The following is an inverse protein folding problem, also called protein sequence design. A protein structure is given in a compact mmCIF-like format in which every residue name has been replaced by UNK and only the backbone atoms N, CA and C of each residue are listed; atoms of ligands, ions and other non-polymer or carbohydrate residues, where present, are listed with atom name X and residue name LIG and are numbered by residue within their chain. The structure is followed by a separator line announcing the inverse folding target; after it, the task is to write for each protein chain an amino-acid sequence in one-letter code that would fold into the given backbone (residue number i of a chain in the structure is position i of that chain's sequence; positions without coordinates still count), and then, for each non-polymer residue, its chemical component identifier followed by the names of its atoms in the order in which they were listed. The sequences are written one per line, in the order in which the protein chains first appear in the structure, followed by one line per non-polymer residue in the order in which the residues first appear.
data_IF_364654844755
#
_entry.id   IF_364654844755
#
_cell.length_a   1.000
_cell.length_b   1.000
_cell.length_c   1.000
_cell.angle_alpha   90.00
_cell.angle_beta   90.00
_cell.angle_gamma   90.00
#
_symmetry.space_group_name_H-M   'P 1'
#
loop_
_entity.id
_entity.type
_entity.pdbx_description
1 polymer ?
#
# COMPACT_ATOMS: atom_id res chain seq x y z
N UNK A 1 -19.29 7.63 -0.15
CA UNK A 1 -17.45 8.29 0.28
C UNK A 1 -16.72 7.73 -0.63
N UNK A 2 -15.86 8.39 -0.91
CA UNK A 2 -14.55 8.23 -1.97
C UNK A 2 -13.31 7.97 -1.54
N UNK A 3 -12.61 6.34 -1.74
CA UNK A 3 -10.74 6.17 -1.23
C UNK A 3 -10.67 6.15 -2.88
N UNK A 4 -9.51 6.55 -2.42
CA UNK A 4 -8.44 6.31 -3.57
C UNK A 4 -7.22 5.34 -3.49
N UNK A 5 -6.94 4.73 -4.56
CA UNK A 5 -5.67 3.80 -4.41
C UNK A 5 -5.08 3.70 -5.61
N UNK A 6 -3.68 3.63 -5.36
CA UNK A 6 -2.47 3.97 -5.90
C UNK A 6 -1.35 2.28 -6.09
N UNK A 7 -1.10 1.88 -7.08
CA UNK A 7 -0.31 0.85 -7.27
C UNK A 7 1.33 1.74 -7.69
N UNK A 8 1.77 2.38 -7.02
CA UNK A 8 3.02 3.07 -7.31
C UNK A 8 4.26 2.34 -8.24
N UNK A 9 4.70 3.07 -8.68
CA UNK A 9 5.67 2.44 -9.58
C UNK A 9 6.94 3.55 -9.72
N UNK A 10 8.35 3.18 -9.51
CA UNK A 10 9.42 4.01 -9.93
C UNK A 10 9.05 5.27 -11.30
N UNK A 11 8.24 4.73 -12.14
CA UNK A 11 8.03 5.28 -13.14
C UNK A 11 6.53 5.71 -13.06
N UNK A 12 5.94 6.87 -13.74
CA UNK A 12 4.26 6.93 -14.15
C UNK A 12 3.85 5.86 -14.75
N UNK A 13 4.57 5.50 -15.74
CA UNK A 13 3.70 4.66 -16.98
C UNK A 13 3.59 3.30 -16.66
N UNK A 14 3.72 2.89 -15.15
CA UNK A 14 3.56 1.52 -14.30
C UNK A 14 2.66 2.14 -13.32
N UNK A 15 2.15 3.52 -12.86
CA UNK A 15 1.67 3.86 -12.00
C UNK A 15 0.16 3.69 -12.47
N UNK A 16 -0.85 2.92 -10.95
CA UNK A 16 -1.72 2.91 -11.81
C UNK A 16 -2.86 3.85 -10.69
N UNK A 17 -3.78 4.23 -10.72
CA UNK A 17 -4.87 5.02 -10.01
C UNK A 17 -6.58 4.46 -10.27
N UNK A 18 -6.71 4.24 -8.87
CA UNK A 18 -8.08 4.23 -8.70
C UNK A 18 -9.06 5.06 -8.17
N UNK A 19 -10.30 5.22 -8.16
CA UNK A 19 -11.60 5.67 -7.10
C UNK A 19 -12.57 4.39 -7.19
N UNK A 20 -12.65 4.48 -6.02
CA UNK A 20 -13.65 3.65 -5.77
C UNK A 20 -15.00 4.67 -4.83
N UNK A 21 -16.04 4.81 -5.40
CA UNK A 21 -17.27 5.48 -4.81
C UNK A 21 -18.14 4.46 -3.60
N UNK A 22 -18.12 5.00 -2.31
CA UNK A 22 -18.92 3.71 -1.29
C UNK A 22 -20.68 4.30 -1.48
N UNK A 23 -21.36 3.66 -1.65
CA UNK A 23 -22.86 4.27 -1.09
C UNK A 23 -23.55 3.04 -1.28
N UNK A 24 -24.83 3.27 -0.22
CA UNK A 24 -25.99 2.38 -0.03
C UNK A 24 -25.27 1.12 -0.23
N UNK A 25 -24.76 0.38 1.34
CA UNK A 25 -23.91 -0.87 1.34
C UNK A 25 -23.47 -1.54 -0.66
N UNK A 26 -22.90 -0.75 -0.82
CA UNK A 26 -22.46 -1.18 -2.63
C UNK A 26 -20.85 -0.05 -2.58
N UNK A 27 -20.33 -0.47 -3.93
CA UNK A 27 -19.22 0.22 -4.70
C UNK A 27 -18.98 0.45 -5.87
N UNK A 28 -18.87 1.32 -6.61
CA UNK A 28 -18.67 1.62 -7.83
C UNK A 28 -16.97 2.11 -7.88
N UNK A 29 -16.54 1.43 -8.60
CA UNK A 29 -15.15 2.11 -9.14
C UNK A 29 -15.42 3.29 -10.37
N UNK A 30 -15.04 4.33 -10.07
CA UNK A 30 -15.61 5.74 -10.53
C UNK A 30 -14.49 5.95 -11.45
N UNK A 31 -13.46 5.61 -11.62
CA UNK A 31 -12.29 5.99 -12.64
C UNK A 31 -11.02 4.93 -12.27
N UNK A 32 -10.51 3.96 -13.40
CA UNK A 32 -9.17 3.36 -12.84
C UNK A 32 -8.31 3.71 -14.04
N UNK A 33 -7.18 4.20 -14.06
CA UNK A 33 -5.76 5.03 -14.76
C UNK A 33 -4.78 4.32 -14.59
N UNK A 34 -3.99 4.16 -16.18
CA UNK A 34 -2.05 3.71 -15.69
C UNK A 34 -1.50 5.05 -16.11
N UNK A 35 -0.82 5.03 -16.00
CA UNK A 35 0.34 6.57 -16.31
C UNK A 35 0.09 7.25 -15.51
N UNK A 36 0.17 7.51 -14.29
CA UNK A 36 -0.57 8.48 -13.53
C UNK A 36 0.69 8.76 -12.59
N UNK A 37 0.95 10.20 -13.10
CA UNK A 37 1.81 11.29 -12.75
C UNK A 37 1.57 11.78 -11.16
N UNK A 38 2.28 12.07 -10.45
CA UNK A 38 2.14 12.71 -9.12
C UNK A 38 1.33 14.09 -9.23
N UNK A 39 1.39 14.25 -10.09
CA UNK A 39 0.01 16.15 -10.07
C UNK A 39 -0.98 15.04 -10.17
N UNK A 40 -1.30 14.05 -11.12
CA UNK A 40 -3.07 13.96 -11.31
C UNK A 40 -3.02 13.23 -9.54
N UNK A 41 -2.15 11.91 -8.87
CA UNK A 41 -2.44 11.43 -7.96
C UNK A 41 -2.89 12.17 -6.59
N UNK A 42 -2.07 13.50 -6.50
CA UNK A 42 -2.24 14.76 -5.24
C UNK A 42 -3.56 15.28 -5.87
N UNK A 43 -4.21 15.80 -7.26
CA UNK A 43 -4.86 16.26 -7.63
C UNK A 43 -6.35 15.25 -7.16
N UNK A 44 -6.62 14.03 -7.42
CA UNK A 44 -7.57 13.61 -7.22
C UNK A 44 -8.50 13.50 -5.58
N UNK A 45 -6.62 13.16 -4.87
CA UNK A 45 -6.61 13.08 -3.40
C UNK A 45 -7.21 13.81 -2.57
N UNK A 46 -7.66 15.23 -2.80
CA UNK A 46 -8.56 16.11 -2.44
C UNK A 46 -9.97 16.23 -2.34
N UNK A 47 -9.84 14.91 -3.42
CA UNK A 47 -11.51 14.32 -3.11
C UNK A 47 -11.95 13.05 -2.31
N UNK A 48 -10.59 12.69 -1.72
CA UNK A 48 -11.03 11.43 -1.27
C UNK A 48 -11.37 11.81 0.33
N UNK A 49 -11.65 10.74 0.98
CA UNK A 49 -11.74 10.47 2.43
C UNK A 49 -10.58 9.97 2.96
N UNK A 50 -10.21 8.45 2.30
CA UNK A 50 -8.71 7.68 2.37
C UNK A 50 -8.03 7.29 1.32
N UNK A 51 -6.48 7.31 1.42
CA UNK A 51 -5.63 7.21 -0.06
C UNK A 51 -5.15 6.00 0.52
N UNK A 52 -5.19 4.99 -0.56
CA UNK A 52 -4.19 3.48 -0.25
C UNK A 52 -3.02 4.04 -1.10
N UNK A 53 -1.77 3.81 -0.66
CA UNK A 53 -0.27 3.85 -1.58
C UNK A 53 0.55 2.33 -1.58
N UNK A 54 0.35 1.85 -2.48
CA UNK A 54 1.09 0.59 -2.38
C UNK A 54 2.71 0.85 -2.87
N UNK A 55 3.14 0.98 -1.64
CA UNK A 55 4.55 1.67 -1.37
C UNK A 55 4.92 1.44 0.25
N UNK A 56 5.69 1.62 0.14
CA UNK A 56 7.05 1.67 1.72
C UNK A 56 7.08 3.20 2.34
N UNK A 57 6.53 3.93 2.64
CA UNK A 57 6.39 5.15 3.38
C UNK A 57 7.86 5.65 3.74
N UNK A 58 8.40 4.66 4.15
CA UNK A 58 9.82 4.96 5.16
C UNK A 58 10.92 3.94 4.90
N UNK A 59 12.21 4.27 5.47
CA UNK A 59 13.09 3.43 5.72
C UNK A 59 13.52 3.05 7.05
N UNK A 60 14.25 1.42 7.66
CA UNK A 60 14.22 1.58 8.81
C UNK A 60 15.00 2.71 9.43
N UNK A 61 14.57 3.17 10.59
CA UNK A 61 15.63 4.13 11.21
C UNK A 61 16.67 3.58 11.60
N UNK A 62 17.27 2.38 11.81
CA UNK A 62 18.65 1.63 11.62
C UNK A 62 18.90 1.80 10.85
N UNK A 63 18.47 1.58 9.59
CA UNK A 63 19.20 1.65 8.69
C UNK A 63 19.46 2.71 8.10
N UNK A 64 18.32 4.11 8.29
CA UNK A 64 19.16 5.51 8.10
C UNK A 64 20.06 5.68 8.64
N UNK A 65 20.60 5.51 9.97
CA UNK A 65 21.75 5.41 10.56
C UNK A 65 22.66 4.73 10.54
N UNK A 66 22.85 3.77 10.21
CA UNK A 66 23.76 3.07 9.63
C UNK A 66 24.21 3.60 8.44
N UNK A 67 24.00 3.87 7.19
CA UNK A 67 24.02 4.53 6.59
C UNK A 67 25.01 6.20 6.48
N UNK A 68 24.33 6.68 7.39
CA UNK A 68 24.62 8.14 8.04
C UNK A 68 25.69 7.80 8.69
N UNK A 69 25.97 6.76 9.20
CA UNK A 69 27.03 6.67 10.17
C UNK A 69 28.56 6.12 9.37
N UNK A 70 27.85 5.29 8.20
CA UNK A 70 29.05 4.79 7.61
C UNK A 70 29.57 5.96 6.23
N UNK A 71 28.87 6.67 5.83
CA UNK A 71 29.17 7.93 5.26
C UNK A 71 30.40 9.02 5.65
N UNK A 72 29.72 9.09 7.04
CA UNK A 72 30.94 9.57 8.55
C UNK A 72 32.08 9.00 8.23
N UNK A 73 32.28 7.87 8.29
CA UNK A 73 33.21 7.07 8.11
C UNK A 73 32.86 6.21 9.90
N UNK A 74 31.93 6.32 10.59
CA UNK A 74 31.52 6.00 11.96
C UNK A 74 30.99 4.53 12.21
N UNK A 75 30.95 4.39 13.03
CA UNK A 75 30.41 3.17 14.09
C UNK A 75 29.05 3.26 14.03
N UNK A 76 27.93 2.94 13.38
CA UNK A 76 25.94 3.23 13.80
C UNK A 76 26.46 2.01 14.75
N UNK A 77 25.28 2.75 16.08
CA UNK A 77 24.76 2.41 17.07
C UNK A 77 23.84 1.03 16.91
N UNK A 78 24.36 -0.03 17.41
CA UNK A 78 23.80 -1.36 17.52
C UNK A 78 23.92 -2.33 18.48
N UNK A 79 23.40 -3.37 19.25
CA UNK A 79 22.96 -4.20 20.18
C UNK A 79 23.26 -5.22 19.19
N UNK A 80 23.12 -6.00 18.53
CA UNK A 80 22.81 -7.04 17.54
C UNK A 80 24.21 -7.04 16.53
N UNK A 81 24.52 -8.60 16.40
CA UNK A 81 25.45 -8.42 14.89
C UNK A 81 24.99 -9.49 13.97
N UNK A 82 25.72 -9.79 12.82
CA UNK A 82 25.52 -10.61 11.87
C UNK A 82 24.58 -10.86 11.01
N UNK A 83 23.47 -11.67 11.18
CA UNK A 83 22.07 -12.20 10.36
C UNK A 83 21.35 -11.36 10.98
N UNK A 84 20.96 -11.03 12.25
CA UNK A 84 19.61 -10.64 13.15
C UNK A 84 19.94 -8.93 12.78
N UNK A 85 21.13 -8.35 12.90
CA UNK A 85 21.40 -7.10 12.69
C UNK A 85 21.30 -6.56 11.46
N UNK A 86 21.45 -7.70 9.88
CA UNK A 86 21.25 -7.18 8.86
C UNK A 86 19.76 -7.26 8.59
N UNK A 87 19.13 -7.94 9.19
CA UNK A 87 17.74 -8.04 9.13
C UNK A 87 16.87 -6.72 9.96
N UNK A 88 17.36 -6.32 10.58
CA UNK A 88 16.87 -4.84 11.30
C UNK A 88 16.91 -3.77 10.45
N UNK A 89 18.08 -3.82 9.40
CA UNK A 89 18.43 -3.28 8.62
C UNK A 89 17.56 -3.32 7.25
N UNK A 90 17.20 -4.40 6.95
CA UNK A 90 16.33 -4.63 6.22
C UNK A 90 14.85 -4.68 6.29
N UNK A 91 14.16 -4.99 6.69
CA UNK A 91 12.96 -4.47 7.21
C UNK A 91 12.65 -3.72 8.15
N UNK A 92 11.42 -2.74 8.05
CA UNK A 92 10.49 -2.28 9.20
C UNK A 92 10.27 -3.12 10.42
N UNK A 93 9.49 -2.13 11.71
CA UNK A 93 8.72 -2.80 12.62
C UNK A 93 7.05 -3.14 11.74
N UNK A 94 6.98 -2.60 10.25
CA UNK A 94 5.45 -2.97 10.20
C UNK A 94 5.78 -4.00 9.32
N UNK A 95 6.81 -4.38 8.55
CA UNK A 95 7.43 -5.85 7.69
C UNK A 95 7.07 -6.81 8.64
N UNK A 96 7.56 -6.94 9.76
CA UNK A 96 8.00 -8.07 10.70
C UNK A 96 6.24 -7.96 10.91
N UNK A 97 5.33 -7.38 11.88
CA UNK A 97 4.23 -7.39 12.20
C UNK A 97 3.52 -7.66 10.35
N UNK A 98 3.40 -7.41 9.44
CA UNK A 98 3.03 -7.89 8.79
C UNK A 98 3.37 -8.99 8.45
N UNK A 99 4.40 -9.96 8.14
CA UNK A 99 5.18 -11.27 8.04
C UNK A 99 4.54 -12.28 9.45
N UNK A 100 4.33 -11.31 10.71
CA UNK A 100 3.33 -12.37 11.34
C UNK A 100 2.42 -12.94 11.38
N UNK A 101 1.48 -11.70 10.67
CA UNK A 101 0.18 -12.11 10.39
C UNK A 101 0.02 -12.73 8.96
N UNK A 102 0.56 -12.83 8.09
CA UNK A 102 0.55 -13.01 6.63
C UNK A 102 1.34 -14.34 6.48
N UNK A 103 2.44 -14.62 7.04
CA UNK A 103 3.60 -15.64 7.08
C UNK A 103 4.63 -15.11 5.60
N UNK A 104 4.53 -13.90 5.23
CA UNK A 104 5.15 -13.73 4.27
C UNK A 104 5.53 -12.74 4.39
N UNK A 105 7.33 -12.87 4.13
CA UNK A 105 7.74 -11.05 3.78
C UNK A 105 7.53 -10.50 2.89
N UNK A 106 6.99 -8.61 3.68
CA UNK A 106 7.06 -7.80 2.49
C UNK A 106 8.23 -7.95 1.58
N UNK A 107 8.70 -6.82 0.42
CA UNK A 107 9.52 -6.92 -0.16
C UNK A 107 10.58 -5.75 0.93
N UNK A 108 11.78 -5.80 1.04
CA UNK A 108 12.56 -5.31 2.31
C UNK A 108 12.86 -3.79 1.22
N UNK A 109 12.34 -2.15 1.15
CA UNK A 109 12.43 -1.13 1.32
C UNK A 109 14.03 -0.93 1.13
N UNK A 110 15.04 -0.93 1.95
CA UNK A 110 16.31 -1.43 2.11
C UNK A 110 17.39 -2.33 1.00
N UNK A 111 16.77 -3.48 1.09
CA UNK A 111 16.91 -4.29 0.05
C UNK A 111 16.93 -4.75 -0.97
N UNK A 112 15.17 -4.93 -1.32
CA UNK A 112 15.14 -5.24 -2.44
C UNK A 112 14.73 -4.58 -3.71
N UNK A 113 13.96 -5.19 -4.88
CA UNK A 113 13.51 -4.33 -5.90
C UNK A 113 12.64 -3.55 -5.44
N UNK A 114 12.29 -2.25 -4.30
CA UNK A 114 11.64 -1.61 -3.94
C UNK A 114 12.41 -0.42 -3.89
N UNK A 115 13.72 -0.33 -3.23
CA UNK A 115 14.36 1.28 -2.91
C UNK A 115 13.71 2.33 -4.32
N UNK A 116 13.67 2.00 -5.62
CA UNK A 116 13.53 3.28 -6.31
C UNK A 116 11.84 4.00 -6.56
N UNK A 117 11.16 2.88 -5.86
CA UNK A 117 9.39 3.37 -5.91
C UNK A 117 9.62 3.95 -4.49
N UNK A 118 10.05 3.15 -3.36
CA UNK A 118 10.00 4.49 -2.07
C UNK A 118 10.84 5.25 -2.07
N UNK A 119 11.51 5.78 -3.16
CA UNK A 119 12.47 7.58 -3.41
C UNK A 119 11.10 8.05 -3.80
N UNK A 120 10.45 7.92 -5.08
CA UNK A 120 9.17 8.16 -5.67
C UNK A 120 8.22 8.85 -4.84
N UNK A 121 8.00 7.78 -3.74
CA UNK A 121 7.07 7.52 -2.94
C UNK A 121 7.46 8.95 -1.62
N UNK A 122 8.53 9.00 -1.61
CA UNK A 122 8.51 10.36 -0.92
C UNK A 122 8.57 11.48 -1.20
N UNK A 123 9.16 11.98 -2.57
CA UNK A 123 8.50 12.91 -3.51
C UNK A 123 7.08 12.77 -3.42
N UNK A 124 6.54 11.89 -3.68
CA UNK A 124 4.71 11.70 -3.29
C UNK A 124 4.13 12.54 -2.30
N UNK A 125 4.89 12.05 -1.08
CA UNK A 125 4.89 12.41 0.13
C UNK A 125 4.86 14.00 0.48
N UNK A 126 6.07 14.70 0.48
CA UNK A 126 6.45 15.54 0.19
C UNK A 126 5.54 16.49 -0.80
N UNK A 127 4.97 15.76 -2.19
CA UNK A 127 3.85 16.55 -2.77
C UNK A 127 2.28 16.75 -2.23
N UNK A 128 2.17 15.77 -1.35
CA UNK A 128 1.44 16.12 -0.29
C UNK A 128 0.69 16.72 0.59
N UNK A 129 2.00 16.61 1.00
CA UNK A 129 2.13 18.00 2.47
C UNK A 129 2.29 19.67 1.47
N UNK A 130 2.89 19.46 0.62
CA UNK A 130 3.02 20.92 -0.31
C UNK A 130 1.58 21.42 -0.65
N UNK A 131 0.73 20.22 -0.93
CA UNK A 131 -0.72 20.16 -1.16
C UNK A 131 -1.47 20.86 -0.08
N UNK A 132 -1.03 20.71 1.61
CA UNK A 132 -1.96 20.94 2.50
C UNK A 132 -2.22 19.63 3.66
N UNK A 133 -1.49 18.53 3.29
CA UNK A 133 -1.90 17.14 3.84
C UNK A 133 -1.54 17.36 4.84
N UNK A 134 -2.00 16.71 6.14
CA UNK A 134 -1.28 16.04 7.41
C UNK A 134 -0.81 14.49 7.12
N UNK A 135 0.20 14.59 6.62
CA UNK A 135 1.42 13.61 6.28
C UNK A 135 1.76 12.63 7.59
N UNK A 136 0.91 11.85 7.98
CA UNK A 136 1.13 10.76 9.07
C UNK A 136 1.36 9.16 8.69
N UNK A 137 2.61 9.10 8.21
CA UNK A 137 2.95 7.70 8.11
C UNK A 137 2.52 6.37 8.38
N UNK A 138 2.64 6.54 10.10
CA UNK A 138 1.72 5.88 10.68
C UNK A 138 0.11 5.28 10.91
N UNK A 139 -0.32 6.10 9.71
CA UNK A 139 -1.77 6.21 9.22
C UNK A 139 -2.56 6.69 10.25
N UNK A 140 -2.31 7.69 10.81
CA UNK A 140 -3.23 8.57 11.64
C UNK A 140 -4.03 9.61 10.78
N UNK A 141 -3.72 9.79 9.47
CA UNK A 141 -3.98 10.88 8.84
C UNK A 141 -5.12 10.10 7.67
N UNK A 142 -5.21 10.70 6.59
CA UNK A 142 -6.12 10.12 5.15
C UNK A 142 -4.99 9.51 4.55
N UNK A 143 -3.19 9.68 4.48
CA UNK A 143 -2.92 8.60 3.85
C UNK A 143 -2.15 7.45 4.31
N UNK A 144 -2.53 6.29 3.81
CA UNK A 144 -2.02 4.80 4.31
C UNK A 144 -1.26 4.10 3.36
N UNK A 145 -0.01 3.37 3.82
CA UNK A 145 0.59 2.27 3.22
C UNK A 145 -0.07 1.01 3.16
N UNK A 146 -1.00 1.03 1.55
CA UNK A 146 -1.49 -0.05 1.13
C UNK A 146 -0.79 -1.31 0.86
N UNK A 147 -1.21 -2.71 1.35
CA UNK A 147 -0.62 -3.80 0.86
C UNK A 147 -0.88 -4.57 0.03
N UNK A 148 -1.25 -4.40 -1.14
CA UNK A 148 -2.48 -5.32 -2.31
C UNK A 148 -2.52 -6.72 -1.93
N UNK A 149 -1.23 -7.16 -2.12
CA UNK A 149 -1.12 -9.02 -2.19
C UNK A 149 -1.21 -9.38 -0.46
N UNK A 150 -1.06 -8.90 0.31
CA UNK A 150 -1.50 -9.02 2.21
C UNK A 150 -2.93 -8.99 1.96
N UNK A 151 -3.52 -7.85 1.15
CA UNK A 151 -4.76 -7.81 1.69
C UNK A 151 -6.10 -8.45 0.64
N UNK A 152 -5.59 -8.95 -0.22
CA UNK A 152 -5.75 -10.50 -0.89
C UNK A 152 -6.02 -11.66 -0.23
N UNK A 153 -4.80 -11.79 0.23
CA UNK A 153 -4.18 -13.23 1.11
C UNK A 153 -5.62 -13.19 2.53
N UNK A 154 -6.00 -11.82 3.04
CA UNK A 154 -6.35 -11.66 4.41
C UNK A 154 -7.74 -12.05 3.74
N UNK A 155 -8.34 -11.21 2.90
CA UNK A 155 -9.54 -11.42 2.38
C UNK A 155 -9.97 -13.00 1.28
N UNK A 156 -8.82 -14.44 1.20
CA UNK A 156 -8.96 -15.29 1.07
C UNK A 156 -9.44 -15.43 -1.21
N UNK A 157 -9.03 -14.04 -1.61
CA UNK A 157 -9.19 -14.11 -2.83
C UNK A 157 -7.81 -14.75 -3.29
N UNK A 158 -7.96 -15.80 -4.34
CA UNK A 158 -6.87 -16.78 -5.32
C UNK A 158 -6.25 -15.92 -6.58
N UNK A 159 -4.79 -15.54 -5.71
CA UNK A 159 -4.23 -14.87 -7.04
C UNK A 159 -2.83 -15.45 -7.37
N UNK A 160 -2.76 -17.03 -7.34
CA UNK A 160 -2.00 -17.26 -7.75
C UNK A 160 -1.33 -17.27 -9.39
N UNK A 161 -0.14 -16.67 -8.92
CA UNK A 161 0.62 -16.07 -9.84
C UNK A 161 0.54 -14.90 -10.79
N UNK A 162 -0.64 -14.50 -10.53
CA UNK A 162 -0.76 -12.80 -10.67
C UNK A 162 0.23 -11.87 -11.05
N UNK A 163 1.16 -11.61 -10.26
CA UNK A 163 2.28 -10.88 -10.23
C UNK A 163 3.42 -11.56 -11.48
N UNK A 164 3.17 -12.81 -12.22
CA UNK A 164 3.81 -13.49 -13.07
C UNK A 164 3.89 -13.75 -14.10
N UNK A 165 2.32 -13.84 -14.36
CA UNK A 165 1.52 -14.12 -15.37
C UNK A 165 0.60 -13.47 -16.04
N UNK A 166 0.59 -12.81 -17.04
CA UNK A 166 -0.40 -11.48 -16.91
C UNK A 166 -1.61 -12.30 -17.31
N UNK A 167 -1.74 -13.80 -18.10
CA UNK A 167 -2.89 -14.48 -17.90
C UNK A 167 -3.64 -14.86 -16.61
N UNK A 168 -3.17 -14.70 -15.71
CA UNK A 168 -3.55 -14.97 -14.22
C UNK A 168 -4.15 -13.80 -13.20
N UNK A 169 -4.11 -12.40 -13.73
CA UNK A 169 -4.49 -11.30 -13.74
C UNK A 169 -6.55 -11.56 -13.56
N UNK A 170 -6.70 -12.07 -15.01
CA UNK A 170 -8.23 -12.31 -15.16
C UNK A 170 -8.71 -13.40 -14.21
N UNK A 171 -7.98 -13.95 -13.89
CA UNK A 171 -8.35 -15.71 -12.80
C UNK A 171 -8.16 -14.46 -11.46
N UNK A 172 -7.74 -13.95 -11.22
CA UNK A 172 -7.67 -12.81 -9.90
C UNK A 172 -8.44 -11.96 -9.69
N UNK A 173 -8.98 -11.53 -10.94
CA UNK A 173 -10.29 -10.32 -11.12
C UNK A 173 -11.62 -11.06 -10.87
N UNK A 174 -11.40 -12.73 -11.37
CA UNK A 174 -13.35 -13.39 -11.51
C UNK A 174 -13.06 -13.54 -9.95
N UNK A 175 -11.86 -13.90 -9.52
CA UNK A 175 -12.35 -14.35 -7.58
C UNK A 175 -12.62 -13.42 -7.07
N UNK A 176 -12.22 -12.22 -7.18
CA UNK A 176 -12.14 -10.89 -6.69
C UNK A 176 -13.95 -10.18 -6.59
N UNK A 177 -14.55 -10.04 -8.18
CA UNK A 177 -16.43 -10.32 -8.52
C UNK A 177 -16.83 -11.21 -7.76
N UNK A 178 -16.78 -12.96 -7.73
CA UNK A 178 -17.25 -13.61 -7.04
C UNK A 178 -17.59 -13.09 -5.48
N UNK A 179 -16.43 -12.74 -4.97
CA UNK A 179 -16.29 -12.19 -3.45
C UNK A 179 -16.56 -11.38 -3.11
N UNK A 180 -16.99 -10.50 -4.22
CA UNK A 180 -17.24 -8.65 -3.88
C UNK A 180 -18.14 -8.36 -5.45
N UNK A 181 -19.69 -8.79 -5.04
CA UNK A 181 -20.34 -9.14 -5.82
C UNK A 181 -21.30 -7.64 -5.61
N UNK A 182 -20.96 -6.97 -4.68
CA UNK A 182 -21.11 -5.49 -4.25
C UNK A 182 -20.40 -4.18 -5.01
N UNK A 183 -19.31 -4.78 -5.53
CA UNK A 183 -18.35 -3.81 -6.38
C UNK A 183 -18.82 -3.46 -7.48
N UNK A 184 -19.34 -2.58 -7.94
CA UNK A 184 -19.52 -2.49 -9.81
C UNK A 184 -18.59 -1.69 -10.36
N UNK A 185 -18.47 -2.40 -11.60
CA UNK A 185 -17.14 -1.40 -12.35
C UNK A 185 -17.61 -1.96 -13.84
N UNK A 186 -17.39 -0.68 -14.58
CA UNK A 186 -17.66 -0.99 -16.30
C UNK A 186 -16.86 -1.77 -16.99
N UNK A 187 -17.71 -2.34 -18.13
CA UNK A 187 -16.70 -3.13 -18.61
C UNK A 187 -15.44 -3.09 -19.25
N UNK A 188 -15.19 -1.47 -19.51
CA UNK A 188 -13.72 -1.33 -19.85
C UNK A 188 -12.44 -1.26 -18.86
N UNK A 189 -13.29 -1.08 -16.90
CA UNK A 189 -12.62 -0.97 -16.09
C UNK A 189 -12.32 -2.42 -15.99
N UNK A 190 -12.82 -2.93 -16.48
CA UNK A 190 -13.04 -4.75 -15.98
C UNK A 190 -11.94 -5.13 -16.97
N UNK A 191 -11.99 -4.91 -18.30
CA UNK A 191 -10.70 -5.04 -19.19
C UNK A 191 -9.68 -5.05 -19.01
N UNK A 192 -9.58 -3.59 -18.19
CA UNK A 192 -7.87 -3.08 -18.03
C UNK A 192 -7.64 -3.77 -16.63
N UNK A 193 -8.25 -3.87 -15.80
CA UNK A 193 -7.66 -5.06 -14.40
C UNK A 193 -7.51 -6.44 -14.73
N UNK A 194 -8.41 -6.93 -16.02
CA UNK A 194 -7.76 -8.13 -16.38
C UNK A 194 -6.65 -8.34 -17.52
N UNK A 195 -5.97 -7.33 -17.47
CA UNK A 195 -4.64 -7.49 -18.47
C UNK A 195 -3.87 -6.45 -17.80
N UNK A 196 -3.92 -5.79 -16.90
CA UNK A 196 -2.82 -4.86 -15.90
C UNK A 196 -2.68 -5.32 -14.45
N UNK A 197 -2.08 -6.12 -13.83
CA UNK A 197 -1.82 -6.22 -12.53
C UNK A 197 -1.62 -4.85 -12.03
N UNK A 198 -1.07 -3.75 -12.40
CA UNK A 198 -0.87 -2.30 -11.40
C UNK A 198 -2.17 -2.07 -11.69
N UNK A 199 -3.26 -2.12 -12.72
CA UNK A 199 -4.35 -1.53 -12.45
C UNK A 199 -5.10 -2.41 -11.37
N UNK A 200 -4.99 -4.10 -11.40
CA UNK A 200 -5.61 -4.46 -10.25
C UNK A 200 -5.60 -4.00 -9.41
N UNK A 201 -4.10 -4.18 -8.84
CA UNK A 201 -3.82 -3.61 -7.13
C UNK A 201 -3.80 -2.31 -6.94
N UNK A 202 -4.39 -1.12 -7.80
CA UNK A 202 -4.59 -0.05 -7.62
C UNK A 202 -6.08 -0.02 -7.11
N UNK A 203 -7.51 -0.95 -7.50
CA UNK A 203 -8.29 -0.89 -6.91
C UNK A 203 -8.18 -1.94 -5.62
N UNK A 204 -7.63 -2.73 -5.45
CA UNK A 204 -7.19 -3.68 -3.95
C UNK A 204 -6.58 -2.65 -3.06
N UNK A 205 -5.63 -1.61 -3.25
CA UNK A 205 -5.61 -0.21 -2.21
C UNK A 205 -6.40 0.69 -2.14
N UNK A 206 -7.46 0.97 -3.03
CA UNK A 206 -8.37 1.84 -2.73
C UNK A 206 -9.40 0.99 -1.64
N UNK A 207 -9.54 -0.37 -2.11
CA UNK A 207 -10.44 -1.45 -1.11
C UNK A 207 -9.37 -1.50 0.53
N UNK A 208 -8.21 -1.32 0.48
CA UNK A 208 -7.32 -1.40 1.83
C UNK A 208 -7.70 -0.23 2.47
N UNK A 209 -7.77 1.20 1.73
CA UNK A 209 -8.15 2.14 1.87
C UNK A 209 -9.21 2.25 2.94
N UNK A 210 -10.39 1.65 2.52
CA UNK A 210 -11.21 1.85 2.91
C UNK A 210 -11.54 0.51 4.27
N UNK A 211 -10.73 -0.52 3.84
CA UNK A 211 -10.86 -0.94 5.93
C UNK A 211 -9.70 -0.53 6.31
N UNK A 212 -9.31 0.35 6.34
CA UNK A 212 -8.37 1.72 7.29
C UNK A 212 -9.33 2.74 7.40
N UNK A 213 -10.12 3.08 6.42
CA UNK A 213 -11.22 4.45 7.15
C UNK A 213 -12.38 3.47 7.97
N UNK A 214 -12.49 2.15 7.85
CA UNK A 214 -13.60 1.55 9.22
C UNK A 214 -12.83 1.25 10.41
N UNK A 215 -11.37 1.64 10.72
CA UNK A 215 -11.46 1.05 11.79
C UNK A 215 -10.24 -0.11 11.57
N UNK A 216 -10.64 -0.87 10.33
CA UNK A 216 -10.69 -2.13 10.26
C UNK A 216 -9.36 -2.74 9.73
N UNK A 217 -7.99 -2.60 10.45
CA UNK A 217 -6.67 -2.38 9.86
C UNK A 217 -5.87 -2.59 11.16
N UNK A 218 -4.56 -3.63 11.13
CA UNK A 218 -3.73 -3.55 12.28
C UNK A 218 -3.55 -2.55 12.98
N UNK A 219 -3.62 -2.43 14.35
CA UNK A 219 -3.03 -1.32 14.97
C UNK A 219 -1.91 -0.73 15.12
N UNK A 220 -0.91 0.39 15.57
CA UNK A 220 -0.03 0.69 15.63
C UNK A 220 0.39 -0.03 16.87
N UNK A 221 1.19 -0.33 17.28
CA UNK A 221 1.73 -1.19 18.98
C UNK A 221 1.97 -0.03 19.76
N UNK A 222 1.77 0.59 20.80
CA UNK A 222 1.83 1.70 21.62
C UNK A 222 3.57 1.84 21.34
N UNK A 223 4.04 1.18 21.64
CA UNK A 223 5.42 0.72 22.03
C UNK A 223 6.70 1.26 20.72
N UNK A 224 5.84 1.18 19.09
CA UNK A 224 6.58 0.91 18.32
C UNK A 224 5.84 2.52 17.40
N UNK A 225 5.41 3.26 17.90
CA UNK A 225 4.62 4.63 17.39
C UNK A 225 5.73 5.55 17.00
N UNK A 226 7.05 6.07 17.68
CA UNK A 226 8.02 6.22 16.99
C UNK A 226 8.50 5.48 15.79
N UNK A 227 8.65 4.44 15.74
CA UNK A 227 8.95 3.81 14.22
C UNK A 227 7.91 3.68 13.26
N UNK A 228 6.88 3.68 13.33
CA UNK A 228 5.69 3.69 12.44
C UNK A 228 5.42 4.87 11.92
N UNK A 229 6.16 6.34 12.84
CA UNK A 229 6.10 7.43 12.71
C UNK A 229 6.63 7.74 11.11
N UNK A 230 7.99 6.78 11.65
CA UNK A 230 9.06 7.52 11.41
C UNK A 230 9.64 6.66 9.91
N UNK A 231 8.87 5.39 9.45
CA UNK A 231 9.36 4.01 9.01
C UNK A 231 7.98 4.08 7.79
N UNK A 232 6.52 4.37 8.51
CA UNK A 232 5.92 3.82 7.82
C UNK A 232 5.25 2.68 8.74
N UNK A 233 3.55 2.69 8.56
CA UNK A 233 2.78 1.31 8.79
C UNK A 233 1.99 0.64 7.93
N UNK A 234 1.96 -0.45 7.24
CA UNK A 234 1.37 -1.14 6.45
C UNK A 234 -0.55 -1.23 7.09
N UNK A 235 -1.16 -0.73 6.00
CA UNK A 235 -2.55 -0.59 7.22
C UNK A 235 -3.28 -2.10 7.02
N UNK A 236 -2.73 -3.15 7.23
CA UNK A 236 -2.85 -4.37 6.96
C UNK A 236 -4.47 -5.01 7.70
N UNK A 237 -5.94 -5.32 6.71
CA UNK A 237 -6.64 -5.60 6.74
C UNK A 237 -7.09 -6.61 8.32
N UNK A 238 -8.26 -6.12 8.87
CA UNK A 238 -8.39 -7.64 10.21
C UNK A 238 -9.39 -7.72 9.26
N UNK A 239 -10.76 -6.96 9.04
CA UNK A 239 -11.94 -7.44 8.66
C UNK A 239 -11.92 -8.23 7.86
N UNK A 240 -13.17 -8.76 7.28
CA UNK A 240 -13.62 -9.44 5.81
C UNK A 240 -14.01 -8.76 5.31
N UNK A 241 -13.56 -8.99 3.47
CA UNK A 241 -14.06 -8.21 2.30
C UNK A 241 -15.38 -7.41 2.61
N UNK A 242 -16.53 -8.68 2.90
CA UNK A 242 -18.06 -7.70 2.80
C UNK A 242 -18.64 -6.61 3.86
N UNK A 243 -17.38 -6.88 4.84
CA UNK A 243 -17.18 -5.74 6.03
C UNK A 243 -16.89 -4.15 5.14
N UNK A 244 -16.14 -4.31 3.67
CA UNK A 244 -16.58 -2.78 3.40
C UNK A 244 -17.45 -1.85 2.82
N UNK A 245 -18.21 -3.01 2.82
CA UNK A 245 -19.58 -2.16 2.78
C UNK A 245 -20.67 -1.86 3.24
N UNK A 246 -20.26 -2.19 4.58
CA UNK A 246 -21.24 -2.08 5.81
C UNK A 246 -21.27 -0.28 6.00
N UNK A 247 -22.03 -0.05 6.73
CA UNK A 247 -22.31 1.40 6.91
C UNK A 247 -22.03 1.90 8.43
#
# INVERSE_FOLDING_TARGET
MLTIGVDLAAEPVRTALAAVDWSGGRARIASLSLGAGDEEIVALSRTATTIGIDCAFGWPLEFAAFVSAHTRREVAPRTLAGRDWRRRLAYRETDRAAREVTGRWPLSVSTDRLGMTAMRCAELLEAFAAAGEDVDRSGGGRLVEAYPAAALRHWRIDTTGYKTRPEAVALALEALRRAAPWLDASAGTLALMARSNDAFDAVIAALNARAHALGDTLPVPGHLREAAEAEGWIALPTGPLDALVRS
#
